data_IF_518455724155
#
_entry.id   IF_518455724155
#
_cell.length_a   1.000
_cell.length_b   1.000
_cell.length_c   1.000
_cell.angle_alpha   90.00
_cell.angle_beta   90.00
_cell.angle_gamma   90.00
#
_symmetry.space_group_name_H-M   'P 1'
#
loop_
_entity.id
_entity.type
_entity.pdbx_description
1 polymer ?
#
# COMPACT_ATOMS: atom_id res chain seq x y z
N UNK A 1 65.20 -18.66 -51.23
CA UNK A 1 66.48 -19.40 -49.83
C UNK A 1 66.42 -18.54 -48.73
N UNK A 2 65.40 -18.52 -47.94
CA UNK A 2 65.56 -19.68 -47.01
C UNK A 2 66.27 -18.87 -45.98
N UNK A 3 65.68 -17.86 -45.18
CA UNK A 3 66.45 -17.74 -43.65
C UNK A 3 66.89 -18.80 -43.11
N UNK A 4 67.99 -17.58 -42.14
CA UNK A 4 68.46 -17.97 -40.49
C UNK A 4 68.98 -17.20 -40.15
N UNK A 5 68.27 -16.36 -39.24
CA UNK A 5 68.60 -15.39 -38.83
C UNK A 5 67.74 -16.18 -37.25
N UNK A 6 69.20 -16.31 -36.20
CA UNK A 6 68.84 -16.17 -34.83
C UNK A 6 69.95 -16.27 -34.08
N UNK A 7 70.27 -15.09 -34.21
CA UNK A 7 71.25 -13.91 -32.83
C UNK A 7 71.06 -14.60 -31.07
N UNK A 8 71.98 -14.63 -30.69
CA UNK A 8 72.32 -15.43 -29.63
C UNK A 8 71.54 -14.60 -28.02
N UNK A 9 70.19 -14.08 -28.24
CA UNK A 9 69.32 -13.56 -27.43
C UNK A 9 68.52 -14.36 -26.60
N UNK A 10 68.59 -15.61 -26.73
CA UNK A 10 67.90 -16.43 -25.80
C UNK A 10 68.40 -16.86 -24.48
N UNK A 11 69.25 -15.82 -23.96
CA UNK A 11 69.78 -16.79 -22.31
C UNK A 11 69.14 -15.58 -21.56
N UNK A 12 68.83 -14.14 -22.03
CA UNK A 12 67.94 -13.19 -21.02
C UNK A 12 66.24 -13.54 -20.32
N UNK A 13 65.75 -14.60 -20.96
CA UNK A 13 64.14 -14.04 -20.46
C UNK A 13 64.08 -15.62 -20.02
N UNK A 14 64.27 -16.84 -19.37
CA UNK A 14 63.71 -17.59 -18.84
C UNK A 14 64.15 -17.87 -17.07
N UNK A 15 64.20 -16.86 -16.40
CA UNK A 15 63.84 -16.76 -15.06
C UNK A 15 62.80 -16.59 -14.63
N UNK A 16 61.91 -17.06 -15.05
CA UNK A 16 60.09 -17.34 -14.59
C UNK A 16 59.70 -18.72 -14.69
N UNK A 17 60.83 -19.72 -13.57
CA UNK A 17 60.66 -20.72 -13.36
C UNK A 17 59.88 -20.93 -11.70
N UNK A 18 59.46 -19.50 -11.45
CA UNK A 18 58.63 -19.43 -9.75
C UNK A 18 57.23 -20.35 -10.09
N UNK A 19 56.85 -20.70 -11.01
CA UNK A 19 55.35 -21.20 -10.60
C UNK A 19 55.30 -22.65 -10.94
N UNK A 20 56.38 -23.51 -11.67
CA UNK A 20 56.37 -24.92 -11.82
C UNK A 20 56.83 -25.20 -10.52
N UNK A 21 57.58 -24.92 -9.17
CA UNK A 21 57.84 -24.71 -8.52
C UNK A 21 56.59 -25.19 -7.07
N UNK A 22 56.00 -24.26 -7.18
CA UNK A 22 54.50 -24.06 -6.24
C UNK A 22 53.46 -25.28 -6.66
N UNK A 23 53.64 -25.01 -7.59
CA UNK A 23 52.51 -26.27 -8.69
C UNK A 23 52.60 -27.87 -9.07
N UNK A 24 54.05 -28.15 -8.58
CA UNK A 24 54.97 -29.55 -8.83
C UNK A 24 55.42 -30.55 -7.80
N UNK A 25 54.50 -30.65 -6.86
CA UNK A 25 54.30 -31.84 -6.02
C UNK A 25 52.53 -31.66 -5.49
N UNK A 26 51.83 -31.86 -6.36
CA UNK A 26 50.27 -32.63 -5.85
C UNK A 26 50.65 -33.82 -6.28
N UNK A 27 50.92 -34.60 -5.46
CA UNK A 27 50.33 -36.13 -5.31
C UNK A 27 49.14 -36.79 -5.73
N UNK A 28 48.91 -37.43 -6.85
CA UNK A 28 47.19 -37.46 -7.50
C UNK A 28 46.29 -38.51 -6.65
N UNK A 29 47.30 -39.11 -5.61
CA UNK A 29 46.97 -40.57 -4.80
C UNK A 29 46.68 -40.56 -2.98
N UNK A 30 45.70 -38.89 -2.55
CA UNK A 30 45.57 -39.57 -1.21
C UNK A 30 44.35 -39.06 -1.22
N UNK A 31 43.37 -40.00 -1.56
CA UNK A 31 42.16 -40.00 -0.90
C UNK A 31 42.15 -40.26 0.64
N UNK A 32 42.32 -39.18 1.21
CA UNK A 32 41.98 -39.17 2.89
C UNK A 32 40.69 -38.41 2.70
N UNK A 33 39.74 -38.53 3.00
CA UNK A 33 38.27 -38.26 2.78
C UNK A 33 38.52 -37.84 4.64
N UNK A 34 38.82 -36.70 5.25
CA UNK A 34 38.29 -36.16 6.63
C UNK A 34 38.46 -34.77 6.31
N UNK A 35 37.34 -34.41 5.71
CA UNK A 35 36.35 -32.99 6.17
C UNK A 35 35.87 -33.13 7.11
N UNK A 36 35.88 -33.03 8.29
CA UNK A 36 34.95 -32.41 9.21
C UNK A 36 35.01 -31.46 9.66
N UNK A 37 35.08 -30.24 9.10
CA UNK A 37 34.43 -29.50 9.08
C UNK A 37 33.05 -29.02 8.41
N UNK A 38 32.53 -28.42 9.26
CA UNK A 38 31.33 -28.16 8.74
C UNK A 38 31.66 -26.98 7.31
N UNK A 39 31.40 -26.91 5.93
CA UNK A 39 31.09 -25.85 5.58
C UNK A 39 30.35 -24.92 6.30
N UNK A 40 31.07 -23.45 6.90
CA UNK A 40 29.88 -22.74 7.27
C UNK A 40 29.39 -22.25 5.91
N UNK A 41 28.57 -22.96 4.83
CA UNK A 41 27.18 -22.74 4.84
C UNK A 41 26.90 -21.89 5.86
N UNK A 42 27.15 -20.81 6.35
CA UNK A 42 26.60 -19.89 6.09
C UNK A 42 25.04 -19.95 6.41
N UNK A 43 24.59 -20.15 7.67
CA UNK A 43 23.58 -19.60 8.09
C UNK A 43 23.29 -17.69 7.45
N UNK A 44 23.08 -18.03 6.12
CA UNK A 44 23.36 -16.93 5.50
C UNK A 44 21.69 -16.27 5.48
N UNK A 45 21.51 -15.15 6.71
CA UNK A 45 19.82 -15.30 6.68
C UNK A 45 19.05 -15.63 7.28
N UNK A 46 18.70 -15.53 8.55
CA UNK A 46 17.72 -15.63 9.27
C UNK A 46 16.53 -15.32 8.01
N UNK A 47 15.85 -16.40 7.60
CA UNK A 47 14.85 -15.92 6.71
C UNK A 47 13.89 -15.55 7.51
N UNK A 48 13.75 -15.44 8.66
CA UNK A 48 12.62 -14.88 9.54
C UNK A 48 12.09 -13.63 9.25
N UNK A 49 12.07 -13.02 7.63
CA UNK A 49 11.91 -11.46 7.25
C UNK A 49 11.51 -11.50 6.13
N UNK A 50 10.65 -13.09 5.77
CA UNK A 50 9.38 -12.47 4.67
C UNK A 50 8.67 -13.76 4.84
N UNK A 51 7.32 -13.18 5.72
CA UNK A 51 6.35 -13.28 4.59
C UNK A 51 5.01 -11.62 5.41
N UNK A 52 6.05 -10.80 5.34
CA UNK A 52 5.37 -9.75 5.82
C UNK A 52 4.30 -9.01 5.03
N UNK A 53 5.00 -9.25 3.44
CA UNK A 53 4.42 -8.58 2.58
C UNK A 53 3.16 -9.34 2.20
N UNK A 54 2.63 -10.43 2.35
CA UNK A 54 1.83 -11.08 2.26
C UNK A 54 0.18 -10.75 2.95
N UNK A 55 0.55 -11.03 4.23
CA UNK A 55 0.44 -10.53 5.09
C UNK A 55 -0.37 -8.85 5.14
N UNK A 56 0.46 -8.00 4.76
CA UNK A 56 -0.16 -6.65 4.81
C UNK A 56 -0.98 -6.60 3.29
N UNK A 57 -0.66 -7.35 2.19
CA UNK A 57 -1.60 -7.31 0.98
C UNK A 57 -3.42 -7.92 1.66
N UNK A 58 -3.17 -9.57 2.22
CA UNK A 58 -4.17 -9.80 2.44
C UNK A 58 -5.06 -8.76 3.74
N UNK A 59 -4.53 -8.08 4.37
CA UNK A 59 -5.09 -6.84 5.28
C UNK A 59 -5.54 -5.71 4.49
N UNK A 60 -4.56 -5.31 3.84
CA UNK A 60 -5.19 -4.35 2.88
C UNK A 60 -6.76 -5.04 1.98
N UNK A 61 -6.42 -6.47 1.37
CA UNK A 61 -8.16 -6.43 0.62
C UNK A 61 -9.18 -6.45 1.71
N UNK A 62 -9.18 -6.89 3.00
CA UNK A 62 -9.43 -7.39 3.72
C UNK A 62 -10.60 -5.78 4.10
N UNK A 63 -9.65 -4.78 4.31
CA UNK A 63 -9.89 -3.41 4.60
C UNK A 63 -10.38 -2.70 3.17
N UNK A 64 -9.97 -3.15 2.14
CA UNK A 64 -10.89 -2.37 0.84
C UNK A 64 -12.11 -3.26 0.72
N UNK A 65 -12.64 -4.66 1.19
CA UNK A 65 -14.10 -5.19 1.14
C UNK A 65 -14.75 -4.57 2.32
N UNK A 66 -14.35 -4.17 3.66
CA UNK A 66 -14.71 -3.87 4.39
C UNK A 66 -15.06 -2.41 3.97
N UNK A 67 -14.49 -1.45 3.51
CA UNK A 67 -14.64 0.15 3.32
C UNK A 67 -15.77 0.38 2.33
N UNK A 68 -16.14 -1.30 1.45
CA UNK A 68 -17.01 -1.17 -0.16
C UNK A 68 -18.11 -1.39 0.98
N UNK A 69 -18.04 -2.42 2.23
CA UNK A 69 -19.52 -2.45 2.41
C UNK A 69 -19.55 -1.52 3.38
N UNK A 70 -19.31 -0.99 4.03
CA UNK A 70 -19.35 0.64 4.61
C UNK A 70 -19.88 1.55 3.48
N UNK A 71 -19.17 1.81 2.66
CA UNK A 71 -19.59 2.75 1.86
C UNK A 71 -20.99 2.30 0.93
N UNK A 72 -21.06 1.37 0.89
CA UNK A 72 -22.72 0.81 0.40
C UNK A 72 -23.72 1.03 2.00
N UNK A 73 -23.94 0.73 2.73
CA UNK A 73 -24.37 1.54 4.26
C UNK A 73 -24.72 2.11 4.60
N UNK A 74 -23.29 2.52 4.16
CA UNK A 74 -23.78 4.50 4.48
C UNK A 74 -24.13 6.04 3.33
N UNK A 75 -24.62 4.87 2.01
CA UNK A 75 -25.00 5.47 0.76
C UNK A 75 -26.75 5.09 1.46
N UNK A 76 -27.66 4.06 1.59
CA UNK A 76 -28.22 3.95 1.94
C UNK A 76 -28.61 4.77 3.16
N UNK A 77 -28.14 4.73 4.32
CA UNK A 77 -28.63 5.83 5.38
C UNK A 77 -28.73 7.01 4.81
N UNK A 78 -27.75 7.12 4.22
CA UNK A 78 -27.70 8.90 3.37
C UNK A 78 -29.28 9.10 2.88
N UNK A 79 -29.30 8.06 2.00
CA UNK A 79 -31.21 8.22 1.19
C UNK A 79 -32.35 7.97 2.12
N UNK A 80 -32.00 7.32 3.01
CA UNK A 80 -32.92 7.29 4.57
C UNK A 80 -33.26 8.37 5.06
N UNK A 81 -32.15 9.42 5.63
CA UNK A 81 -31.98 10.66 5.81
C UNK A 81 -32.53 11.71 4.63
N UNK A 82 -32.34 11.35 3.63
CA UNK A 82 -32.45 12.29 2.58
C UNK A 82 -34.34 12.29 2.00
N UNK A 83 -34.48 11.23 2.47
CA UNK A 83 -36.15 10.35 2.15
C UNK A 83 -37.21 11.11 3.81
N UNK A 84 -36.28 11.00 5.02
CA UNK A 84 -36.92 11.81 5.53
C UNK A 84 -36.85 13.31 6.21
N UNK A 85 -36.04 13.72 5.51
CA UNK A 85 -36.10 15.33 5.38
C UNK A 85 -37.20 16.01 4.12
N UNK A 86 -37.37 14.96 3.81
CA UNK A 86 -38.31 15.51 2.10
C UNK A 86 -40.31 15.29 3.15
N UNK A 87 -40.11 14.09 3.99
CA UNK A 87 -41.17 13.74 4.90
C UNK A 87 -41.50 15.23 5.72
N UNK A 88 -40.70 15.61 6.34
CA UNK A 88 -40.53 16.47 7.36
C UNK A 88 -40.46 17.70 6.34
N UNK A 89 -39.88 17.49 5.61
CA UNK A 89 -40.54 19.30 5.06
C UNK A 89 -42.05 19.70 4.55
N UNK A 90 -42.25 18.28 4.56
CA UNK A 90 -43.76 18.23 4.17
C UNK A 90 -44.97 18.55 5.19
N UNK A 91 -44.41 18.01 6.12
CA UNK A 91 -45.19 18.36 7.73
C UNK A 91 -44.90 19.76 7.79
N UNK A 92 -43.72 20.42 7.83
CA UNK A 92 -43.56 21.92 8.10
C UNK A 92 -44.59 22.31 6.84
N UNK A 93 -44.47 22.51 6.10
CA UNK A 93 -45.12 23.25 5.20
C UNK A 93 -46.87 22.90 5.16
N UNK A 94 -47.32 22.00 5.83
CA UNK A 94 -48.40 21.89 5.94
C UNK A 94 -49.33 22.52 7.08
N UNK A 95 -48.24 22.75 8.69
CA UNK A 95 -48.30 23.35 9.39
C UNK A 95 -48.22 24.75 9.34
N UNK A 96 -47.09 25.34 7.90
CA UNK A 96 -47.43 26.41 7.92
C UNK A 96 -48.63 26.99 7.62
N UNK A 97 -49.31 26.38 6.40
CA UNK A 97 -50.52 26.44 5.42
C UNK A 97 -51.79 26.59 6.47
N UNK A 98 -51.60 25.56 7.50
CA UNK A 98 -52.93 25.32 8.94
C UNK A 98 -52.46 26.63 9.56
N UNK A 99 -51.39 27.10 9.76
CA UNK A 99 -50.98 28.49 10.95
C UNK A 99 -51.69 29.75 10.08
N UNK A 100 -51.00 29.70 8.21
CA UNK A 100 -51.86 30.87 7.71
C UNK A 100 -52.89 31.43 7.40
N UNK A 101 -54.38 29.67 7.87
CA UNK A 101 -55.44 30.50 7.27
C UNK A 101 -56.34 30.21 8.40
N UNK A 102 -55.64 29.55 10.24
CA UNK A 102 -55.93 30.33 11.47
C UNK A 102 -55.62 31.62 11.46
N UNK A 103 -54.88 32.28 11.35
CA UNK A 103 -53.91 33.49 11.24
C UNK A 103 -54.95 34.62 10.46
N UNK A 104 -55.23 34.18 9.41
CA UNK A 104 -56.26 35.05 8.57
C UNK A 104 -57.57 34.85 8.90
N UNK A 105 -57.99 33.56 9.59
CA UNK A 105 -59.66 34.10 10.59
C UNK A 105 -59.29 34.98 11.90
N UNK A 106 -58.68 34.44 12.70
CA UNK A 106 -58.58 35.55 13.68
C UNK A 106 -58.71 36.99 13.32
N UNK A 107 -58.69 37.87 12.25
CA UNK A 107 -58.94 39.41 12.06
C UNK A 107 -57.82 39.60 12.72
N UNK A 108 -57.03 39.20 13.58
CA UNK A 108 -55.59 39.99 14.67
C UNK A 108 -54.92 40.27 13.81
N UNK A 109 -53.84 41.45 14.37
CA UNK A 109 -52.26 41.78 13.76
C UNK A 109 -51.46 40.94 14.71
N UNK A 110 -51.00 39.96 13.97
CA UNK A 110 -50.28 39.61 14.97
C UNK A 110 -48.90 40.56 15.30
N UNK A 111 -48.57 40.21 17.02
CA UNK A 111 -47.50 40.59 17.36
C UNK A 111 -46.39 41.01 16.63
N UNK A 112 -45.54 42.31 16.49
CA UNK A 112 -45.06 42.73 15.29
C UNK A 112 -43.52 41.88 15.37
N UNK A 113 -43.16 41.08 16.58
CA UNK A 113 -42.14 39.78 16.48
C UNK A 113 -42.00 38.54 15.80
N UNK A 114 -43.66 38.56 16.26
CA UNK A 114 -44.14 37.31 15.25
C UNK A 114 -44.15 37.28 14.01
N UNK A 115 -44.59 38.65 13.32
CA UNK A 115 -45.13 38.83 12.26
C UNK A 115 -43.48 39.07 11.12
N UNK A 116 -42.31 39.45 12.11
CA UNK A 116 -41.12 39.95 11.07
C UNK A 116 -40.65 38.22 11.09
N UNK A 117 -40.76 37.13 12.10
CA UNK A 117 -40.53 35.84 11.90
C UNK A 117 -40.96 35.19 11.20
N UNK A 118 -42.38 35.27 11.18
CA UNK A 118 -42.95 34.76 9.92
C UNK A 118 -42.60 35.27 8.24
N UNK A 119 -42.08 36.28 8.20
CA UNK A 119 -41.84 36.77 6.90
C UNK A 119 -40.67 36.07 6.68
N UNK A 120 -39.39 35.92 7.64
CA UNK A 120 -38.27 35.31 7.38
C UNK A 120 -38.36 34.06 6.79
N UNK A 121 -39.42 33.36 6.59
CA UNK A 121 -39.63 32.33 6.42
C UNK A 121 -40.20 31.68 4.98
N UNK A 122 -40.45 33.03 3.74
CA UNK A 122 -40.84 33.53 2.53
C UNK A 122 -39.72 33.66 1.71
N UNK A 123 -38.43 33.28 2.27
CA UNK A 123 -37.54 33.98 1.39
C UNK A 123 -36.41 32.47 0.97
#
# INVERSE_FOLDING_TARGET
MEIEQQDESSRMLSQNNSLAQALGKEDPSRVHGVSFGPTPNQLCGRNSHMPRIGVQIEEIQRVLLELQVELEAEKLKKKAVEDEVVIEKKKRQAMECALRYLIQRQGEELPPDIAARMNFLEG
#
